data_IF_606038718582
#
_entry.id   IF_606038718582
#
_cell.length_a   1.000
_cell.length_b   1.000
_cell.length_c   1.000
_cell.angle_alpha   90.00
_cell.angle_beta   90.00
_cell.angle_gamma   90.00
#
_symmetry.space_group_name_H-M   'P 1'
#
loop_
_entity.id
_entity.type
_entity.pdbx_description
1 polymer ?
#
# COMPACT_ATOMS: atom_id res chain seq x y z
N UNK A 1 41.88 -47.09 28.44
CA UNK A 1 41.31 -46.93 27.29
C UNK A 1 40.17 -47.13 27.61
N UNK A 2 39.03 -48.34 27.99
CA UNK A 2 37.44 -48.25 28.45
C UNK A 2 36.78 -46.82 29.05
N UNK A 3 37.47 -46.68 30.20
CA UNK A 3 36.68 -45.10 30.08
C UNK A 3 36.27 -44.16 28.90
N UNK A 4 37.74 -43.83 27.96
CA UNK A 4 37.59 -42.93 27.41
C UNK A 4 36.26 -43.50 26.23
N UNK A 5 36.49 -44.83 25.74
CA UNK A 5 35.46 -45.46 24.61
C UNK A 5 34.02 -44.76 25.04
N UNK A 6 34.04 -45.26 26.47
CA UNK A 6 32.33 -44.99 27.18
C UNK A 6 31.88 -43.77 26.94
N UNK A 7 33.13 -42.52 27.58
CA UNK A 7 32.41 -41.36 26.87
C UNK A 7 32.21 -41.01 25.61
N UNK A 8 32.62 -40.99 24.60
CA UNK A 8 32.62 -41.15 23.36
C UNK A 8 31.18 -41.92 22.93
N UNK A 9 31.10 -42.71 23.20
CA UNK A 9 30.01 -43.09 23.15
C UNK A 9 28.87 -42.64 23.76
N UNK A 10 29.00 -42.47 25.05
CA UNK A 10 27.74 -41.51 26.01
C UNK A 10 27.55 -40.30 25.02
N UNK A 11 28.89 -39.55 24.43
CA UNK A 11 28.58 -38.32 23.65
C UNK A 11 27.78 -38.75 22.48
N UNK A 12 28.37 -39.44 21.73
CA UNK A 12 27.24 -39.89 20.57
C UNK A 12 25.82 -39.85 20.84
N UNK A 13 25.42 -40.82 21.73
CA UNK A 13 24.09 -41.38 22.10
C UNK A 13 23.39 -39.80 22.39
N UNK A 14 23.85 -38.95 22.94
CA UNK A 14 23.62 -37.15 23.72
C UNK A 14 23.19 -36.86 22.37
N UNK A 15 24.04 -36.80 21.02
CA UNK A 15 23.81 -35.97 19.97
C UNK A 15 22.69 -36.96 19.47
N UNK A 16 22.57 -37.70 19.34
CA UNK A 16 21.45 -38.74 18.42
C UNK A 16 19.94 -38.32 18.80
N UNK A 17 20.34 -38.07 20.32
CA UNK A 17 18.99 -37.40 21.16
C UNK A 17 18.29 -36.24 20.58
N UNK A 18 19.42 -35.31 20.76
CA UNK A 18 19.30 -33.82 20.68
C UNK A 18 18.99 -33.76 19.01
N UNK A 19 19.61 -34.22 17.85
CA UNK A 19 19.51 -33.95 16.67
C UNK A 19 18.19 -34.25 16.31
N UNK A 20 17.13 -32.43 15.51
CA UNK A 20 16.02 -32.95 15.24
C UNK A 20 16.24 -33.53 13.97
N UNK A 21 14.80 -33.89 13.43
CA UNK A 21 14.50 -34.44 12.30
C UNK A 21 13.18 -33.04 11.68
N UNK A 22 13.77 -32.83 10.76
CA UNK A 22 12.68 -32.22 9.77
C UNK A 22 11.25 -32.88 9.58
N UNK A 23 10.63 -32.95 9.57
CA UNK A 23 8.91 -33.35 9.10
C UNK A 23 8.07 -32.69 8.53
N UNK A 24 7.60 -32.23 7.17
CA UNK A 24 6.78 -31.25 7.11
C UNK A 24 5.23 -32.01 6.89
N UNK A 25 3.92 -31.25 8.14
CA UNK A 25 2.55 -32.12 8.29
C UNK A 25 2.17 -32.06 7.35
N UNK A 26 0.66 -32.68 6.86
CA UNK A 26 -0.88 -32.53 5.65
C UNK A 26 -1.92 -32.29 6.54
N UNK A 27 -0.96 -30.67 6.80
CA UNK A 27 -2.28 -29.47 7.61
C UNK A 27 -2.40 -28.62 7.34
N UNK A 28 -1.60 -27.99 5.83
CA UNK A 28 -1.82 -26.86 5.30
C UNK A 28 -0.15 -26.08 5.31
N UNK A 29 0.99 -26.87 6.04
CA UNK A 29 1.99 -26.45 5.53
C UNK A 29 2.81 -26.39 7.22
N UNK A 30 2.64 -26.83 7.88
CA UNK A 30 3.46 -26.98 9.46
C UNK A 30 4.45 -27.64 8.99
N UNK A 31 5.60 -27.17 9.72
CA UNK A 31 7.14 -28.27 9.95
C UNK A 31 7.23 -28.78 11.41
N UNK A 32 7.24 -29.65 11.48
CA UNK A 32 7.46 -30.67 12.96
C UNK A 32 9.17 -30.93 12.77
N UNK A 33 10.00 -30.22 13.65
CA UNK A 33 11.24 -30.44 13.81
C UNK A 33 10.88 -31.85 15.19
N UNK A 34 11.56 -32.44 14.81
CA UNK A 34 11.51 -34.11 16.04
C UNK A 34 12.44 -34.43 16.42
N UNK A 35 13.46 -34.15 17.62
CA UNK A 35 13.75 -35.14 18.06
C UNK A 35 13.67 -36.40 19.21
N UNK A 36 14.36 -37.44 19.92
CA UNK A 36 14.01 -38.23 20.68
C UNK A 36 13.42 -37.35 22.33
N UNK A 37 13.92 -36.16 22.51
CA UNK A 37 13.97 -35.71 23.35
C UNK A 37 13.04 -34.56 23.75
N UNK A 38 12.75 -34.04 22.71
CA UNK A 38 12.18 -32.80 22.10
C UNK A 38 11.42 -32.47 21.06
N UNK A 39 10.37 -31.94 20.71
CA UNK A 39 9.55 -31.71 19.21
C UNK A 39 9.22 -30.19 19.22
N UNK A 40 9.58 -29.75 17.96
CA UNK A 40 9.47 -28.09 18.08
C UNK A 40 8.65 -27.90 16.82
N UNK A 41 7.11 -27.63 16.49
CA UNK A 41 6.42 -27.59 15.70
C UNK A 41 6.01 -25.99 15.45
N UNK A 42 6.57 -25.54 14.13
CA UNK A 42 6.14 -24.59 13.68
C UNK A 42 5.01 -24.62 12.52
N UNK A 43 3.92 -24.42 13.47
CA UNK A 43 2.21 -24.19 12.40
C UNK A 43 2.45 -23.50 11.07
N UNK A 44 1.43 -24.05 10.49
CA UNK A 44 1.09 -23.25 9.41
C UNK A 44 0.01 -23.99 8.82
N UNK A 45 -1.46 -24.51 9.79
CA UNK A 45 -2.23 -25.01 9.54
C UNK A 45 -3.37 -24.25 9.69
N UNK A 46 -4.38 -25.11 8.01
CA UNK A 46 -5.61 -24.65 7.66
C UNK A 46 -6.59 -24.85 9.23
N UNK A 47 -7.40 -23.70 9.22
CA UNK A 47 -7.95 -23.54 9.96
C UNK A 47 -9.03 -24.67 9.97
N UNK A 48 -9.97 -24.67 11.13
CA UNK A 48 -11.45 -25.80 10.68
C UNK A 48 -12.60 -25.34 10.44
N UNK A 49 -13.23 -25.34 9.86
CA UNK A 49 -14.83 -25.08 9.40
C UNK A 49 -15.82 -25.02 10.70
N UNK A 50 -15.56 -25.74 11.87
CA UNK A 50 -15.70 -25.40 13.00
C UNK A 50 -15.46 -24.56 14.01
N UNK A 51 -14.44 -23.67 13.72
CA UNK A 51 -13.73 -22.24 14.14
C UNK A 51 -14.47 -21.19 13.00
N UNK A 52 -15.51 -20.32 13.69
CA UNK A 52 -16.20 -19.62 13.10
C UNK A 52 -15.32 -18.12 12.84
N UNK A 53 -14.34 -18.77 12.52
CA UNK A 53 -12.97 -17.74 12.65
C UNK A 53 -12.57 -17.56 10.65
N UNK A 54 -12.62 -15.73 10.82
CA UNK A 54 -11.76 -15.26 9.25
C UNK A 54 -10.55 -15.94 9.19
N UNK A 55 -10.05 -16.48 9.62
CA UNK A 55 -8.79 -17.24 9.69
C UNK A 55 -8.43 -18.40 8.60
N UNK A 56 -7.90 -18.46 7.43
CA UNK A 56 -7.83 -19.40 6.36
C UNK A 56 -6.42 -20.25 7.24
N UNK A 57 -5.63 -19.74 8.33
CA UNK A 57 -4.44 -20.42 8.56
C UNK A 57 -4.22 -20.29 9.96
N UNK A 58 -3.63 -21.32 10.78
CA UNK A 58 -2.99 -21.19 12.36
C UNK A 58 -1.69 -21.05 12.33
N UNK A 59 -1.07 -20.12 12.64
CA UNK A 59 0.53 -19.86 12.64
C UNK A 59 0.92 -19.58 14.04
N UNK A 60 2.07 -20.16 14.57
CA UNK A 60 2.44 -20.20 15.85
C UNK A 60 3.95 -21.38 15.84
N UNK A 61 4.15 -21.39 17.19
CA UNK A 61 4.83 -22.76 17.56
C UNK A 61 4.73 -23.10 18.75
N UNK A 62 4.92 -24.20 18.63
CA UNK A 62 4.66 -25.63 19.59
C UNK A 62 5.94 -25.76 20.01
N UNK A 63 6.35 -26.22 21.42
CA UNK A 63 7.31 -27.25 21.96
C UNK A 63 7.16 -28.17 23.04
N UNK A 64 7.23 -29.28 22.94
CA UNK A 64 7.05 -30.37 23.62
C UNK A 64 8.24 -30.95 23.97
N UNK A 65 8.42 -31.55 25.07
CA UNK A 65 9.63 -32.20 25.62
C UNK A 65 9.20 -33.07 26.54
N UNK A 66 9.66 -34.20 26.35
CA UNK A 66 9.33 -35.66 26.33
C UNK A 66 7.91 -35.85 26.51
N UNK A 67 6.94 -35.47 25.09
CA UNK A 67 5.95 -35.68 24.97
C UNK A 67 4.94 -34.23 25.38
N UNK A 68 5.55 -33.65 26.33
CA UNK A 68 4.70 -32.90 27.08
C UNK A 68 4.76 -31.21 26.36
N UNK A 69 3.69 -30.71 26.36
CA UNK A 69 3.52 -29.09 25.82
C UNK A 69 4.52 -28.18 26.80
N UNK A 70 5.25 -27.74 26.55
CA UNK A 70 5.88 -26.79 27.67
C UNK A 70 5.47 -25.48 27.33
N UNK A 71 5.52 -25.10 25.85
CA UNK A 71 5.11 -23.98 25.27
C UNK A 71 4.08 -23.96 23.74
N UNK A 72 2.87 -23.45 23.70
CA UNK A 72 2.26 -22.84 22.48
C UNK A 72 1.84 -21.93 22.55
N UNK A 73 2.18 -21.03 21.34
CA UNK A 73 1.30 -19.46 20.76
C UNK A 73 0.39 -19.57 19.94
N UNK A 74 0.02 -20.85 19.30
CA UNK A 74 -1.15 -20.83 18.16
C UNK A 74 -2.51 -20.62 18.69
N UNK A 75 -2.66 -20.54 20.01
CA UNK A 75 -4.16 -19.93 20.96
C UNK A 75 -3.76 -18.47 20.85
N UNK A 76 -2.45 -17.50 21.14
CA UNK A 76 -2.05 -16.74 21.42
C UNK A 76 -2.24 -15.53 20.12
N UNK A 77 -1.86 -16.34 18.81
CA UNK A 77 -1.92 -15.86 17.64
C UNK A 77 -2.97 -16.31 16.77
N UNK A 78 -4.46 -15.68 17.07
CA UNK A 78 -5.20 -15.62 15.97
C UNK A 78 -3.90 -14.96 15.21
N UNK A 79 -3.31 -15.21 14.26
CA UNK A 79 -2.56 -14.87 13.12
C UNK A 79 -3.29 -14.17 12.35
N UNK A 80 -3.51 -12.67 13.01
CA UNK A 80 -3.63 -11.43 11.94
C UNK A 80 -2.55 -11.88 11.30
N UNK A 81 -2.44 -12.26 9.77
CA UNK A 81 -2.38 -11.25 8.98
C UNK A 81 -3.83 -9.99 9.72
N UNK A 82 -2.42 -8.81 9.76
CA UNK A 82 -3.64 -8.13 10.12
C UNK A 82 -4.52 -8.18 9.20
N UNK A 83 -5.79 -8.39 9.89
CA UNK A 83 -6.63 -7.71 8.98
C UNK A 83 -6.93 -6.43 9.76
N UNK A 84 -6.47 -5.60 8.63
CA UNK A 84 -6.66 -4.49 8.66
C UNK A 84 -8.15 -4.19 9.08
N UNK A 85 -8.46 -3.60 10.24
CA UNK A 85 -9.90 -3.10 10.31
C UNK A 85 -9.91 -1.78 9.25
N UNK A 86 -10.70 -1.89 7.82
CA UNK A 86 -10.89 -1.14 7.46
C UNK A 86 -11.56 0.06 7.78
N UNK A 87 -11.16 0.96 7.45
CA UNK A 87 -11.45 2.03 8.47
C UNK A 87 -11.95 3.28 6.95
N UNK A 88 -13.69 3.08 7.72
CA UNK A 88 -14.06 3.22 6.62
C UNK A 88 -14.87 4.63 6.58
N UNK A 89 -14.99 4.98 7.94
CA UNK A 89 -15.83 6.51 8.06
C UNK A 89 -14.92 7.85 8.18
N UNK A 90 -13.61 7.56 8.10
CA UNK A 90 -12.82 9.09 8.16
C UNK A 90 -11.98 9.43 7.11
N UNK A 91 -12.39 8.58 6.16
CA UNK A 91 -11.31 8.27 4.61
C UNK A 91 -12.05 8.53 3.44
N UNK A 92 -11.65 9.03 2.79
CA UNK A 92 -12.87 8.98 1.83
C UNK A 92 -11.62 8.90 0.09
N UNK A 93 -12.11 7.59 -0.47
CA UNK A 93 -11.01 6.60 -1.62
C UNK A 93 -12.18 7.95 -2.79
N UNK A 94 -11.20 8.34 -3.18
CA UNK A 94 -11.14 8.71 -4.88
C UNK A 94 -11.32 8.34 -5.59
N UNK A 95 -12.00 7.98 -6.94
CA UNK A 95 -11.79 7.36 -8.02
C UNK A 95 -11.03 7.89 -9.28
N UNK A 96 -11.03 9.62 -9.42
CA UNK A 96 -10.10 10.27 -10.26
C UNK A 96 -9.42 11.22 -9.27
N UNK A 97 -8.26 11.48 -10.09
CA UNK A 97 -7.66 12.69 -9.56
C UNK A 97 -8.04 14.28 -9.54
N UNK A 98 -8.86 14.15 -10.55
CA UNK A 98 -9.87 15.29 -10.65
C UNK A 98 -11.02 15.51 -9.78
N UNK A 99 -11.24 14.36 -8.79
CA UNK A 99 -12.29 14.07 -7.91
C UNK A 99 -12.01 15.44 -6.77
N UNK A 100 -13.27 16.21 -6.16
CA UNK A 100 -13.07 17.13 -5.63
C UNK A 100 -12.66 16.20 -3.97
N UNK A 101 -11.60 17.09 -3.56
CA UNK A 101 -11.10 16.21 -2.40
C UNK A 101 -11.94 17.57 -0.81
N UNK A 102 -12.17 16.18 0.03
CA UNK A 102 -12.82 16.57 1.02
C UNK A 102 -12.20 17.77 1.49
N UNK A 103 -12.33 18.45 2.21
CA UNK A 103 -11.41 19.73 2.89
C UNK A 103 -11.35 19.29 4.20
N UNK A 104 -12.16 18.75 4.86
CA UNK A 104 -12.18 18.55 6.60
C UNK A 104 -11.68 16.72 6.52
N UNK A 105 -11.81 15.86 5.95
CA UNK A 105 -11.79 14.16 5.82
C UNK A 105 -10.16 14.15 5.27
N UNK A 106 -9.51 12.90 5.84
CA UNK A 106 -8.78 11.91 4.55
C UNK A 106 -8.93 11.81 3.52
N UNK A 107 -7.99 11.93 2.27
CA UNK A 107 -8.75 11.83 1.12
C UNK A 107 -7.92 10.92 0.28
N UNK A 108 -7.96 10.11 0.24
CA UNK A 108 -6.96 8.82 -0.65
C UNK A 108 -7.22 8.61 -2.12
N UNK A 109 -6.44 8.19 -2.94
CA UNK A 109 -6.05 8.01 -4.39
C UNK A 109 -5.09 6.44 -4.94
N UNK A 110 -5.70 5.86 -5.57
CA UNK A 110 -4.32 4.99 -6.46
C UNK A 110 -4.75 4.58 -7.71
N UNK A 111 -3.69 4.45 -8.97
CA UNK A 111 -3.87 4.27 -10.19
C UNK A 111 -4.75 2.89 -10.62
N UNK A 112 -4.92 1.89 -9.32
CA UNK A 112 -5.66 0.71 -10.05
C UNK A 112 -7.06 0.75 -10.87
N UNK A 113 -7.89 1.61 -10.31
CA UNK A 113 -9.54 1.52 -10.52
C UNK A 113 -9.36 2.11 -12.57
N UNK A 114 -8.79 3.51 -12.61
CA UNK A 114 -8.51 4.14 -13.45
C UNK A 114 -7.50 2.82 -14.75
N UNK A 115 -7.24 1.92 -14.38
CA UNK A 115 -6.29 0.98 -15.36
C UNK A 115 -7.53 0.06 -15.79
N UNK A 116 -8.71 -0.77 -14.92
CA UNK A 116 -9.99 -1.28 -15.13
C UNK A 116 -10.78 -0.12 -16.23
N UNK A 117 -11.11 0.79 -15.54
CA UNK A 117 -11.81 1.37 -16.29
C UNK A 117 -11.45 1.74 -18.03
N UNK A 118 -10.34 2.40 -18.02
CA UNK A 118 -9.20 2.39 -19.38
C UNK A 118 -10.22 0.90 -20.40
N UNK A 119 -9.41 -0.11 -19.60
CA UNK A 119 -10.06 -1.39 -20.17
C UNK A 119 -11.82 -1.78 -20.12
N UNK A 120 -12.14 -1.52 -19.67
CA UNK A 120 -13.81 -1.26 -19.68
C UNK A 120 -14.28 -0.32 -21.12
N UNK A 121 -13.42 1.00 -21.14
CA UNK A 121 -13.94 1.81 -21.87
C UNK A 121 -13.45 1.47 -23.57
N UNK A 122 -12.56 1.01 -23.51
CA UNK A 122 -10.90 0.53 -24.62
C UNK A 122 -11.44 -0.59 -25.54
N UNK A 123 -11.65 -1.48 -24.57
CA UNK A 123 -11.24 -2.55 -24.84
C UNK A 123 -12.51 -3.34 -25.24
N UNK A 124 -13.67 -3.11 -24.22
CA UNK A 124 -15.16 -3.51 -24.29
C UNK A 124 -15.89 -2.65 -25.04
N UNK A 125 -15.93 -1.97 -23.81
CA UNK A 125 -17.11 -0.96 -24.96
C UNK A 125 -16.44 0.11 -26.05
N UNK A 126 -15.75 0.10 -26.20
CA UNK A 126 -15.12 0.58 -27.42
C UNK A 126 -15.81 1.94 -27.48
N UNK A 127 -16.34 2.66 -26.55
CA UNK A 127 -16.86 4.33 -26.14
C UNK A 127 -16.61 4.49 -25.18
N UNK A 128 -16.98 6.07 -25.10
CA UNK A 128 -16.92 6.56 -23.44
C UNK A 128 -18.09 5.91 -22.92
N UNK A 129 -18.12 5.82 -21.28
CA UNK A 129 -19.13 4.81 -21.02
C UNK A 129 -20.02 6.64 -20.45
N UNK A 130 -21.12 6.55 -20.75
CA UNK A 130 -22.01 7.44 -20.49
C UNK A 130 -23.24 6.64 -19.78
N UNK A 131 -23.35 7.17 -18.16
CA UNK A 131 -25.11 7.10 -18.02
C UNK A 131 -25.73 7.68 -18.13
N UNK A 132 -27.35 7.79 -17.73
CA UNK A 132 -28.37 8.41 -17.86
C UNK A 132 -28.93 8.95 -16.06
N UNK A 133 -28.87 9.66 -15.10
CA UNK A 133 -27.96 11.00 -15.80
C UNK A 133 -26.61 10.73 -15.57
N UNK A 134 -25.33 11.69 -16.92
CA UNK A 134 -24.32 11.43 -16.34
C UNK A 134 -23.61 11.51 -14.76
N UNK A 135 -22.46 11.37 -14.58
CA UNK A 135 -22.12 11.38 -13.45
C UNK A 135 -20.50 12.12 -13.85
N UNK A 136 -20.35 13.23 -13.08
CA UNK A 136 -18.78 13.71 -13.29
C UNK A 136 -17.98 12.63 -13.08
N UNK A 137 -17.98 12.11 -12.51
CA UNK A 137 -16.66 10.96 -11.94
C UNK A 137 -16.62 10.35 -12.96
N UNK A 138 -17.10 9.78 -13.82
CA UNK A 138 -17.56 8.99 -15.07
C UNK A 138 -17.20 9.97 -16.14
N UNK A 139 -17.25 11.29 -16.32
CA UNK A 139 -16.59 12.09 -17.42
C UNK A 139 -14.78 12.18 -16.74
N UNK A 140 -15.03 11.98 -15.88
CA UNK A 140 -13.63 12.24 -15.35
C UNK A 140 -12.63 11.13 -15.82
N UNK A 141 -13.62 9.96 -15.49
CA UNK A 141 -12.81 8.40 -15.82
C UNK A 141 -12.44 8.01 -17.52
N UNK A 142 -13.86 8.92 -18.13
CA UNK A 142 -13.46 8.66 -19.26
C UNK A 142 -12.29 9.25 -20.33
N UNK A 143 -11.88 10.75 -19.25
CA UNK A 143 -10.06 11.56 -19.98
C UNK A 143 -9.11 10.16 -19.69
N UNK A 144 -9.33 9.04 -19.37
CA UNK A 144 -7.91 8.27 -19.05
C UNK A 144 -6.80 9.15 -18.54
N UNK A 145 -6.75 9.97 -17.76
CA UNK A 145 -5.48 10.81 -17.44
C UNK A 145 -4.55 10.21 -16.16
N UNK A 146 -4.72 8.95 -16.09
CA UNK A 146 -3.89 7.35 -15.91
C UNK A 146 -3.46 6.08 -16.32
N UNK A 147 -2.60 6.07 -17.18
CA UNK A 147 -2.51 4.71 -18.07
C UNK A 147 -1.15 4.14 -17.75
N UNK A 148 -1.34 2.81 -18.34
CA UNK A 148 -0.61 1.64 -17.82
C UNK A 148 0.98 1.62 -17.96
N UNK A 149 1.40 2.96 -18.93
CA UNK A 149 2.35 3.41 -19.41
C UNK A 149 3.15 4.52 -18.23
N UNK A 150 2.33 5.06 -17.04
CA UNK A 150 2.66 5.07 -16.41
C UNK A 150 3.22 5.01 -15.19
N UNK A 151 3.48 4.04 -15.19
CA UNK A 151 3.98 2.83 -14.05
C UNK A 151 4.62 1.73 -15.02
N UNK A 152 5.56 0.89 -14.27
CA UNK A 152 6.35 0.28 -15.05
C UNK A 152 5.43 -1.34 -14.68
N UNK A 153 5.34 -1.76 -16.18
CA UNK A 153 4.75 -3.11 -15.97
C UNK A 153 4.60 -4.33 -14.65
N UNK A 154 6.50 -4.25 -13.94
CA UNK A 154 6.71 -5.58 -13.23
C UNK A 154 5.87 -5.06 -11.65
N UNK A 155 5.28 -4.28 -11.76
CA UNK A 155 4.42 -3.68 -10.03
C UNK A 155 3.15 -3.48 -10.54
N UNK A 156 2.48 -3.71 -11.73
CA UNK A 156 0.97 -4.28 -11.22
C UNK A 156 0.22 -5.32 -12.44
N UNK A 157 -1.03 -5.90 -12.30
CA UNK A 157 -1.05 -6.87 -12.37
C UNK A 157 -2.62 -6.43 -13.28
N UNK A 158 -3.03 -6.68 -14.28
CA UNK A 158 -4.53 -6.61 -14.74
C UNK A 158 -5.29 -7.94 -15.38
N UNK A 159 -6.30 -8.21 -15.50
CA UNK A 159 -6.86 -9.03 -16.08
C UNK A 159 -8.05 -8.69 -16.40
N UNK A 160 -8.72 -8.89 -17.42
CA UNK A 160 -10.61 -9.55 -18.00
C UNK A 160 -11.04 -10.38 -18.58
N UNK A 161 -11.83 -11.17 -18.12
CA UNK A 161 -12.49 -12.23 -18.26
C UNK A 161 -13.78 -12.31 -18.01
N UNK A 162 -14.44 -13.28 -18.32
CA UNK A 162 -16.30 -13.83 -18.18
C UNK A 162 -15.94 -14.40 -16.69
N UNK A 163 -16.89 -13.45 -15.60
CA UNK A 163 -16.92 -14.51 -14.41
C UNK A 163 -16.72 -15.51 -14.20
N UNK A 164 -16.03 -16.62 -13.83
CA UNK A 164 -15.83 -17.90 -13.30
C UNK A 164 -14.71 -18.35 -12.09
N UNK A 165 -15.53 -19.53 -11.51
CA UNK A 165 -14.01 -19.82 -10.28
C UNK A 165 -12.71 -20.43 -11.14
N UNK A 166 -12.35 -20.51 -12.60
CA UNK A 166 -11.46 -20.79 -13.22
C UNK A 166 -10.59 -19.60 -13.50
N UNK A 167 -10.99 -18.31 -13.30
CA UNK A 167 -10.85 -17.32 -14.02
C UNK A 167 -10.69 -16.22 -12.41
N UNK A 168 -11.01 -16.78 -11.40
CA UNK A 168 -10.45 -16.35 -9.89
C UNK A 168 -8.99 -17.20 -9.71
N UNK A 169 -9.13 -18.75 -9.79
CA UNK A 169 -8.00 -19.20 -9.74
C UNK A 169 -7.08 -18.72 -10.04
N UNK A 170 -6.89 -18.61 -11.75
CA UNK A 170 -5.94 -17.76 -12.27
C UNK A 170 -5.66 -16.67 -12.06
N UNK A 171 -6.30 -15.47 -11.64
CA UNK A 171 -5.97 -14.26 -11.13
C UNK A 171 -5.34 -14.48 -9.91
N UNK A 172 -5.76 -15.57 -8.97
CA UNK A 172 -4.92 -15.77 -7.81
C UNK A 172 -3.59 -16.35 -7.37
N UNK A 173 -3.82 -16.97 -8.82
CA UNK A 173 -2.01 -17.81 -9.12
C UNK A 173 -1.28 -16.44 -9.72
N UNK A 174 -1.81 -15.70 -10.47
CA UNK A 174 -0.95 -14.86 -11.20
C UNK A 174 -0.42 -13.69 -9.91
N UNK A 175 -1.62 -13.19 -8.97
CA UNK A 175 -0.91 -12.55 -8.21
C UNK A 175 -0.14 -13.03 -6.98
N UNK A 176 -0.06 -14.63 -7.00
CA UNK A 176 0.69 -15.16 -6.11
C UNK A 176 1.82 -15.22 -6.60
N UNK A 177 2.24 -15.66 -8.17
CA UNK A 177 4.01 -15.59 -8.26
C UNK A 177 4.00 -14.44 -9.01
N UNK A 178 3.57 -13.23 -9.50
CA UNK A 178 3.88 -12.02 -9.26
C UNK A 178 4.47 -11.26 -8.17
N UNK A 179 3.60 -11.29 -7.26
CA UNK A 179 4.03 -10.27 -5.78
C UNK A 179 3.90 -11.09 -4.90
N UNK A 180 3.94 -12.76 -4.89
CA UNK A 180 3.92 -13.31 -3.95
C UNK A 180 2.30 -12.60 -2.87
N UNK A 181 1.50 -12.27 -3.24
CA UNK A 181 0.52 -11.98 -2.60
C UNK A 181 -1.14 -12.72 -2.90
N UNK A 182 -2.06 -12.04 -1.81
CA UNK A 182 -3.51 -12.54 -1.86
C UNK A 182 -4.04 -11.64 -2.50
N UNK A 183 -5.59 -11.84 -2.75
CA UNK A 183 -6.38 -10.81 -3.18
C UNK A 183 -7.09 -10.20 -2.06
N UNK A 184 -7.64 -9.01 -1.76
CA UNK A 184 -8.58 -8.70 -0.67
C UNK A 184 -9.60 -8.31 -0.84
N UNK A 185 -10.18 -8.49 -2.34
CA UNK A 185 -11.15 -8.84 -3.21
C UNK A 185 -11.54 -9.61 -3.76
N UNK A 186 -11.65 -10.48 -4.21
CA UNK A 186 -11.76 -11.64 -4.93
C UNK A 186 -12.67 -12.22 -4.63
N UNK A 187 -12.80 -12.39 -2.94
CA UNK A 187 -14.08 -13.21 -1.85
C UNK A 187 -15.43 -12.26 -2.47
N UNK A 188 -15.00 -11.10 -2.38
CA UNK A 188 -16.35 -9.98 -2.29
C UNK A 188 -17.13 -10.25 -3.95
N UNK A 189 -16.99 -10.70 -4.32
CA UNK A 189 -17.28 -10.78 -5.83
C UNK A 189 -18.56 -12.41 -5.89
N UNK A 190 -19.26 -12.56 -6.81
CA UNK A 190 -20.12 -13.73 -7.22
C UNK A 190 -19.46 -14.50 -8.62
N UNK A 191 -18.86 -15.67 -8.48
CA UNK A 191 -18.54 -16.49 -9.33
C UNK A 191 -19.10 -16.96 -9.85
N UNK A 192 -20.15 -18.03 -9.27
CA UNK A 192 -20.54 -18.71 -10.00
C UNK A 192 -22.20 -18.54 -10.67
N UNK A 193 -23.35 -19.45 -11.43
CA UNK A 193 -24.15 -18.57 -12.52
C UNK A 193 -24.18 -17.68 -12.74
N UNK A 194 -22.87 -17.52 -13.65
CA UNK A 194 -23.39 -16.14 -14.16
C UNK A 194 -23.08 -16.22 -15.83
N UNK A 195 -23.84 -14.92 -16.69
CA UNK A 195 -24.39 -14.83 -18.03
C UNK A 195 -22.82 -15.25 -19.06
N UNK A 196 -22.78 -15.76 -19.89
CA UNK A 196 -21.37 -16.08 -20.41
C UNK A 196 -20.94 -14.53 -21.45
N UNK A 197 -21.71 -13.67 -21.28
CA UNK A 197 -21.49 -11.98 -21.79
C UNK A 197 -21.18 -11.30 -20.92
N UNK A 198 -21.21 -11.57 -18.99
CA UNK A 198 -20.68 -11.17 -18.33
C UNK A 198 -18.97 -10.71 -18.22
N UNK A 199 -18.78 -9.57 -17.76
CA UNK A 199 -17.36 -9.32 -17.56
C UNK A 199 -16.37 -8.88 -16.10
N UNK A 200 -15.47 -9.26 -15.89
CA UNK A 200 -15.45 -9.20 -14.52
C UNK A 200 -13.59 -8.60 -14.82
N UNK A 201 -13.34 -7.56 -14.35
CA UNK A 201 -12.35 -6.34 -14.91
C UNK A 201 -11.44 -6.71 -13.43
N UNK A 202 -9.89 -7.11 -13.19
CA UNK A 202 -9.18 -6.63 -12.13
C UNK A 202 -8.07 -6.45 -12.66
N UNK A 203 -7.76 -5.19 -11.47
CA UNK A 203 -6.14 -4.88 -11.03
C UNK A 203 -5.66 -5.08 -10.14
N UNK A 204 -4.11 -4.97 -9.95
CA UNK A 204 -3.22 -4.88 -8.50
C UNK A 204 -2.20 -4.32 -8.84
N UNK A 205 -1.94 -3.45 -7.67
CA UNK A 205 -0.24 -2.94 -7.85
C UNK A 205 -0.10 -3.39 -6.53
N UNK A 206 1.13 -3.98 -6.85
CA UNK A 206 1.97 -3.42 -5.76
C UNK A 206 3.46 -3.00 -5.47
N UNK A 207 3.69 -2.67 -4.85
CA UNK A 207 5.08 -1.70 -5.15
C UNK A 207 6.04 -1.40 -3.49
N UNK A 208 7.36 -2.18 -3.51
CA UNK A 208 7.75 -1.28 -2.59
C UNK A 208 9.35 -0.91 -2.42
N UNK A 209 9.23 0.59 -1.93
CA UNK A 209 10.75 0.95 -2.29
C UNK A 209 11.46 1.46 -0.41
N UNK A 210 12.40 1.48 -0.74
CA UNK A 210 13.18 2.27 0.60
C UNK A 210 14.06 3.56 -0.24
N UNK A 211 14.20 4.03 0.77
CA UNK A 211 15.22 5.45 0.83
C UNK A 211 16.20 4.58 1.02
N UNK A 212 17.81 5.12 0.29
CA UNK A 212 18.98 5.60 -0.12
C UNK A 212 19.47 5.01 1.25
N UNK A 213 19.27 5.75 2.14
CA UNK A 213 19.38 5.20 4.16
C UNK A 213 18.36 5.79 5.13
N UNK A 214 18.34 4.88 5.41
CA UNK A 214 16.94 4.93 6.58
C UNK A 214 17.32 6.30 7.34
N UNK A 215 16.11 7.21 7.31
CA UNK A 215 16.15 7.98 8.35
C UNK A 215 16.57 8.27 9.55
N UNK A 216 16.38 9.29 10.37
CA UNK A 216 16.33 9.05 12.16
C UNK A 216 15.19 9.00 12.42
N UNK A 217 14.61 7.98 13.63
CA UNK A 217 13.31 8.34 14.33
C UNK A 217 13.57 9.45 15.44
N UNK A 218 12.55 10.27 14.89
CA UNK A 218 12.21 11.49 15.43
C UNK A 218 11.75 11.36 16.72
N UNK A 219 11.69 12.26 17.62
CA UNK A 219 10.40 12.50 18.84
C UNK A 219 9.31 12.44 18.24
N UNK A 220 8.48 11.71 19.32
CA UNK A 220 6.88 11.60 19.06
C UNK A 220 6.85 13.67 19.46
N UNK A 221 5.72 14.02 18.76
CA UNK A 221 5.46 15.01 18.24
C UNK A 221 3.63 15.55 18.32
N UNK A 222 3.27 17.22 17.76
CA UNK A 222 2.08 17.56 17.39
C UNK A 222 2.10 17.49 16.08
N UNK A 223 0.56 16.88 15.87
CA UNK A 223 0.44 17.15 14.07
C UNK A 223 -1.11 18.01 14.20
N UNK A 224 -1.09 19.10 13.72
CA UNK A 224 -2.25 19.84 14.19
C UNK A 224 -2.59 19.89 15.33
N UNK A 225 -3.58 19.24 16.15
CA UNK A 225 -4.20 19.53 17.37
C UNK A 225 -3.59 17.56 17.77
N UNK A 226 -2.93 17.19 17.27
CA UNK A 226 -3.22 15.41 17.88
C UNK A 226 -1.63 15.90 18.01
N UNK A 227 -1.66 14.89 19.52
CA UNK A 227 -0.61 14.79 20.34
C UNK A 227 0.16 13.28 19.77
N UNK A 228 1.48 13.08 20.67
CA UNK A 228 2.17 11.86 20.36
C UNK A 228 1.91 10.93 18.74
N UNK A 229 2.58 11.68 17.82
CA UNK A 229 2.31 11.36 16.74
C UNK A 229 3.64 10.69 16.11
N UNK A 230 4.16 9.95 15.86
CA UNK A 230 5.69 8.93 15.61
C UNK A 230 5.94 10.07 14.46
N UNK A 231 7.40 9.84 14.12
CA UNK A 231 8.23 10.67 13.14
C UNK A 231 9.26 10.57 12.70
N UNK A 232 9.45 10.44 11.67
CA UNK A 232 11.05 10.20 11.07
C UNK A 232 11.43 11.54 10.41
N UNK A 233 13.08 11.24 10.14
CA UNK A 233 13.49 12.64 9.09
C UNK A 233 14.97 12.65 9.30
N UNK A 234 15.32 13.90 9.70
CA UNK A 234 16.61 14.61 9.66
C UNK A 234 16.74 15.15 11.09
N UNK A 235 17.30 15.42 11.76
CA UNK A 235 17.33 16.39 12.82
C UNK A 235 18.53 17.87 12.77
N UNK A 236 18.23 18.61 13.41
CA UNK A 236 18.81 20.02 13.31
C UNK A 236 20.48 19.55 13.39
N UNK A 237 20.60 19.07 14.06
CA UNK A 237 22.31 18.10 14.29
C UNK A 237 22.87 17.11 13.86
N UNK A 238 22.06 16.40 12.55
CA UNK A 238 22.21 15.32 12.04
C UNK A 238 23.38 15.94 11.63
N UNK A 239 24.69 15.32 11.26
CA UNK A 239 26.08 15.39 10.28
C UNK A 239 25.85 14.44 9.27
N UNK A 240 24.82 14.14 9.23
CA UNK A 240 24.84 12.74 7.59
C UNK A 240 24.62 13.75 6.66
N UNK A 241 25.33 13.92 5.63
CA UNK A 241 25.49 14.64 3.97
C UNK A 241 24.47 13.25 3.35
N UNK A 242 24.96 12.13 3.65
CA UNK A 242 24.10 11.24 3.31
C UNK A 242 22.34 10.81 3.16
N UNK A 243 21.88 11.66 4.43
CA UNK A 243 20.51 11.42 4.84
C UNK A 243 20.47 12.96 4.04
N UNK A 244 21.14 13.82 4.19
CA UNK A 244 20.35 14.74 3.09
C UNK A 244 20.54 14.81 2.06
N UNK A 245 21.35 14.48 1.01
CA UNK A 245 21.52 14.18 -0.07
C UNK A 245 20.03 13.39 -1.04
N UNK A 246 19.57 12.64 -0.45
CA UNK A 246 18.19 12.01 -0.54
C UNK A 246 16.95 12.82 -0.31
N UNK A 247 17.26 14.22 -0.22
CA UNK A 247 16.20 14.95 -0.03
C UNK A 247 16.10 16.12 -1.21
N UNK A 248 15.47 16.40 -1.64
CA UNK A 248 15.35 17.47 -2.42
C UNK A 248 14.22 18.40 -2.76
N UNK A 249 14.76 19.86 -2.11
CA UNK A 249 13.60 20.78 -1.79
C UNK A 249 12.93 20.83 -3.40
N UNK A 250 11.45 21.05 -3.84
CA UNK A 250 10.58 21.18 -4.79
C UNK A 250 10.61 22.95 -4.92
N UNK A 251 10.34 23.42 -3.82
CA UNK A 251 9.61 24.64 -2.95
C UNK A 251 9.88 25.20 -1.97
N UNK A 252 10.55 25.81 -1.07
CA UNK A 252 10.38 26.56 0.36
C UNK A 252 9.94 28.16 0.21
N UNK A 253 8.28 28.72 0.35
CA UNK A 253 7.89 29.78 1.23
C UNK A 253 7.94 30.57 1.99
N UNK A 254 7.73 28.96 3.26
CA UNK A 254 7.74 29.49 4.37
C UNK A 254 7.62 27.90 5.24
N UNK A 255 7.85 27.83 6.47
CA UNK A 255 8.22 26.24 7.73
C UNK A 255 6.36 26.10 7.11
N UNK A 256 5.55 26.43 6.84
CA UNK A 256 3.91 26.12 6.27
C UNK A 256 3.78 26.19 5.15
N UNK A 257 4.35 26.51 4.45
CA UNK A 257 4.32 26.15 2.54
C UNK A 257 5.56 25.82 2.03
N UNK A 258 5.85 24.89 1.27
CA UNK A 258 6.67 23.98 1.36
C UNK A 258 6.41 22.48 0.28
N UNK A 259 7.10 22.40 -0.28
CA UNK A 259 7.47 20.82 -0.72
C UNK A 259 9.16 20.30 -0.62
N UNK A 260 8.98 19.29 -0.72
CA UNK A 260 10.20 18.33 -0.85
C UNK A 260 9.57 17.15 -1.19
N UNK A 261 11.17 15.93 -2.06
CA UNK A 261 10.91 15.16 -2.69
C UNK A 261 12.03 14.09 -1.94
N UNK A 262 11.86 12.86 -1.83
CA UNK A 262 12.57 11.98 -1.09
C UNK A 262 12.74 10.90 -1.92
N UNK A 263 14.11 10.80 -2.41
CA UNK A 263 14.49 9.84 -3.40
C UNK A 263 14.71 8.48 -2.71
N UNK A 264 14.34 7.75 -4.05
CA UNK A 264 14.26 5.94 -3.08
C UNK A 264 15.54 5.32 -3.86
N UNK A 265 15.94 3.95 -3.40
CA UNK A 265 16.65 3.01 -4.59
C UNK A 265 15.90 2.29 -5.68
N UNK A 266 14.43 2.60 -5.76
CA UNK A 266 14.19 1.82 -6.21
C UNK A 266 13.70 2.90 -7.74
N UNK A 267 14.05 4.03 -7.66
CA UNK A 267 13.47 5.37 -8.57
C UNK A 267 12.38 5.66 -8.67
N UNK A 268 11.87 5.33 -6.94
CA UNK A 268 10.31 6.65 -6.83
C UNK A 268 10.68 7.42 -6.27
N UNK A 269 10.04 8.92 -5.83
CA UNK A 269 9.68 9.89 -6.24
C UNK A 269 8.49 9.31 -4.94
N UNK A 270 8.87 10.08 -3.43
CA UNK A 270 8.00 10.30 -2.49
C UNK A 270 7.98 12.24 -1.97
N UNK A 271 6.99 12.72 -2.64
CA UNK A 271 6.82 14.18 -2.93
C UNK A 271 5.69 14.30 -1.86
N UNK A 272 6.22 15.68 -0.92
CA UNK A 272 5.66 15.88 0.14
C UNK A 272 5.25 17.06 0.33
N UNK A 273 4.09 17.65 0.41
CA UNK A 273 3.52 19.42 0.04
C UNK A 273 2.86 19.96 1.45
N UNK A 274 3.18 20.46 2.10
CA UNK A 274 2.33 21.05 3.36
C UNK A 274 1.88 22.14 2.85
N UNK A 275 -0.04 21.68 3.44
CA UNK A 275 -0.57 23.17 3.36
C UNK A 275 -0.97 23.06 1.42
N UNK A 276 -1.31 21.72 1.35
CA UNK A 276 -1.56 21.69 -0.32
C UNK A 276 -2.77 22.61 -0.31
N UNK A 277 -2.38 23.23 -2.17
CA UNK A 277 -3.51 24.11 -2.79
C UNK A 277 -3.68 23.73 -3.55
N UNK A 278 -5.16 23.57 -3.30
CA UNK A 278 -5.90 23.16 -4.83
C UNK A 278 -7.33 22.18 -4.28
N UNK A 279 -8.08 21.92 -4.97
CA UNK A 279 -9.15 21.26 -4.79
C UNK A 279 -9.57 19.76 -5.32
N UNK A 280 -8.36 19.55 -5.88
CA UNK A 280 -8.64 17.94 -6.97
C UNK A 280 -6.85 17.61 -6.38
N UNK A 281 -6.67 16.17 -6.52
CA UNK A 281 -5.01 16.03 -6.74
C UNK A 281 -4.39 16.71 -7.68
N UNK A 282 -5.10 16.58 -8.60
CA UNK A 282 -4.78 17.49 -9.77
C UNK A 282 -4.13 19.00 -9.92
N UNK A 283 -4.88 19.53 -9.34
CA UNK A 283 -4.76 20.97 -9.23
C UNK A 283 -3.19 20.87 -7.88
N UNK A 284 -3.35 20.12 -7.05
CA UNK A 284 -2.56 20.36 -5.90
C UNK A 284 -1.19 20.12 -7.09
N UNK A 285 -1.10 19.09 -7.59
CA UNK A 285 0.33 18.25 -8.10
C UNK A 285 0.36 19.31 -9.13
N UNK A 286 0.02 19.79 -9.98
CA UNK A 286 0.56 21.42 -10.62
C UNK A 286 0.87 22.54 -10.16
N UNK A 287 0.66 22.77 -8.71
CA UNK A 287 1.04 23.65 -7.77
C UNK A 287 2.16 23.75 -7.44
N UNK A 288 2.32 22.02 -7.00
CA UNK A 288 3.78 21.94 -6.85
C UNK A 288 4.62 22.14 -8.05
N UNK A 289 4.05 21.20 -9.03
CA UNK A 289 5.41 21.40 -10.14
C UNK A 289 6.06 22.80 -11.22
N UNK A 290 4.30 23.83 -10.66
CA UNK A 290 4.70 25.10 -11.26
C UNK A 290 5.73 25.95 -9.90
N UNK A 291 5.84 25.64 -8.75
CA UNK A 291 5.92 26.47 -7.73
C UNK A 291 7.50 25.64 -7.80
N UNK A 292 7.90 24.21 -8.21
CA UNK A 292 9.49 24.11 -8.40
C UNK A 292 10.06 24.66 -9.79
N UNK A 293 8.85 25.16 -10.39
CA UNK A 293 10.17 24.79 -11.95
C UNK A 293 10.18 26.76 -11.42
N UNK A 294 9.75 27.69 -11.14
CA UNK A 294 10.08 29.13 -10.48
C UNK A 294 10.93 29.25 -9.07
N UNK A 295 10.61 28.53 -8.61
CA UNK A 295 11.99 27.98 -6.93
C UNK A 295 13.82 28.37 -7.84
N UNK A 296 13.69 29.55 -6.91
CA UNK A 296 15.40 29.90 -7.22
C UNK A 296 16.11 29.60 -5.75
N UNK A 297 15.69 28.89 -5.13
CA UNK A 297 16.46 28.38 -3.66
C UNK A 297 17.04 27.49 -3.78
N UNK A 298 17.74 27.54 -2.46
CA UNK A 298 18.33 26.18 -2.74
C UNK A 298 17.77 24.49 -2.48
N UNK A 299 17.61 24.00 -3.65
CA UNK A 299 17.05 22.70 -4.08
C UNK A 299 17.24 21.60 -2.49
N UNK A 300 18.96 21.66 -2.30
CA UNK A 300 19.31 20.82 -1.66
C UNK A 300 18.96 21.09 -0.16
N UNK A 301 18.72 20.19 1.09
CA UNK A 301 18.88 20.24 2.70
C UNK A 301 19.76 20.17 2.96
N UNK A 302 20.17 21.75 4.00
CA UNK A 302 21.38 22.07 4.24
C UNK A 302 21.43 21.68 6.14
N UNK A 303 22.87 21.34 6.32
CA UNK A 303 23.08 21.52 7.55
C UNK A 303 22.31 22.30 8.68
N UNK A 304 21.62 21.70 9.91
CA UNK A 304 21.20 23.03 10.54
C UNK A 304 19.89 22.70 10.06
N UNK A 305 19.21 22.45 9.07
CA UNK A 305 18.08 22.10 8.56
C UNK A 305 17.38 20.87 8.91
N UNK A 306 15.86 20.94 9.62
CA UNK A 306 15.22 20.03 10.08
C UNK A 306 14.15 19.01 8.81
N UNK A 307 14.10 17.90 8.85
CA UNK A 307 12.95 17.72 7.88
C UNK A 307 12.38 15.93 8.75
N UNK A 308 11.25 16.19 8.98
CA UNK A 308 9.97 15.61 10.11
C UNK A 308 8.97 15.31 9.50
N UNK A 309 9.19 13.97 9.14
CA UNK A 309 8.02 13.39 7.92
C UNK A 309 7.03 12.31 9.25
N UNK A 310 5.63 12.31 9.49
CA UNK A 310 4.67 11.40 10.29
C UNK A 310 4.90 9.83 9.11
N UNK A 311 5.22 9.52 10.79
CA UNK A 311 4.59 7.37 9.88
C UNK A 311 3.47 7.40 9.73
N UNK A 312 2.98 6.72 8.52
CA UNK A 312 1.79 6.97 7.81
C UNK A 312 1.28 4.83 7.73
N UNK A 313 0.26 4.74 7.75
CA UNK A 313 -0.22 3.52 8.06
C UNK A 313 -1.75 3.57 7.39
N UNK A 314 -2.10 3.23 6.04
CA UNK A 314 -2.91 3.28 5.58
C UNK A 314 -3.92 2.06 5.26
N UNK A 315 -5.20 1.96 5.16
CA UNK A 315 -5.85 0.10 4.85
C UNK A 315 -7.10 0.72 4.75
N UNK A 316 -7.76 0.94 3.86
CA UNK A 316 -8.90 1.41 3.07
C UNK A 316 -9.44 0.20 2.20
N UNK A 317 -10.80 -0.07 2.10
CA UNK A 317 -11.70 -0.62 1.51
C UNK A 317 -12.99 0.30 1.05
N UNK A 318 -13.28 0.36 -0.16
CA UNK A 318 -13.88 1.72 -0.93
C UNK A 318 -15.00 0.69 -1.74
N UNK A 319 -15.88 0.66 -1.34
CA UNK A 319 -17.20 0.34 -2.62
C UNK A 319 -17.83 1.47 -3.02
N UNK A 320 -17.94 2.03 -4.54
CA UNK A 320 -18.01 3.05 -5.22
C UNK A 320 -19.82 2.70 -5.87
N UNK A 321 -20.34 2.84 -4.82
CA UNK A 321 -22.08 2.03 -5.05
C UNK A 321 -22.83 3.47 -6.09
N UNK A 322 -22.18 4.75 -5.82
CA UNK A 322 -22.64 5.77 -6.77
C UNK A 322 -22.59 5.58 -8.37
N UNK A 323 -21.74 4.50 -8.85
CA UNK A 323 -21.60 3.89 -10.35
C UNK A 323 -22.07 2.66 -10.57
N UNK A 324 -22.21 1.92 -9.40
CA UNK A 324 -22.91 0.83 -9.61
C UNK A 324 -24.79 0.60 -10.50
N UNK A 325 -25.26 -0.35 -10.67
CA UNK A 325 -26.54 -0.62 -11.09
C UNK A 325 -27.12 0.74 -12.12
N UNK A 326 -26.10 1.16 -13.05
CA UNK A 326 -26.81 2.22 -13.82
C UNK A 326 -26.34 1.37 -15.61
N UNK A 327 -27.17 1.71 -16.16
CA UNK A 327 -27.27 1.10 -17.31
C UNK A 327 -25.93 2.15 -18.22
N UNK A 328 -24.92 1.43 -18.98
CA UNK A 328 -24.45 2.41 -20.35
C UNK A 328 -24.96 1.32 -21.34
N UNK A 329 -24.20 1.66 -22.70
CA UNK A 329 -24.46 0.72 -23.56
C UNK A 329 -22.45 0.52 -24.45
N UNK A 330 -22.54 -0.32 -24.68
CA UNK A 330 -21.20 -0.90 -25.29
C UNK A 330 -21.65 -0.11 -26.99
N UNK A 331 -20.37 -0.09 -28.00
CA UNK A 331 -20.55 0.52 -28.98
C UNK A 331 -22.18 -0.83 -29.97
N UNK A 332 -21.59 -1.90 -29.52
CA UNK A 332 -22.72 -3.06 -30.26
C UNK A 332 -23.89 -2.69 -30.41
N UNK A 333 -24.47 -2.07 -29.12
CA UNK A 333 -25.90 -1.46 -28.80
C UNK A 333 -25.85 -2.79 -27.42
N UNK A 334 -25.04 -3.09 -27.06
CA UNK A 334 -25.87 -4.44 -26.18
C UNK A 334 -25.68 -3.44 -24.48
N UNK A 335 -26.58 -3.49 -23.88
CA UNK A 335 -27.01 -3.04 -22.42
C UNK A 335 -25.92 -3.40 -21.24
N UNK A 336 -25.51 -2.65 -20.57
CA UNK A 336 -24.57 -3.20 -19.24
C UNK A 336 -24.77 -2.80 -18.16
N UNK A 337 -24.51 -2.74 -16.88
CA UNK A 337 -24.40 -2.04 -15.76
C UNK A 337 -23.07 -2.06 -14.85
N UNK A 338 -22.62 -1.79 -13.87
CA UNK A 338 -21.66 -2.13 -12.85
C UNK A 338 -22.71 -2.57 -12.06
N UNK A 339 -22.05 -3.61 -11.68
CA UNK A 339 -22.73 -4.60 -10.47
C UNK A 339 -22.09 -4.38 -9.04
N UNK A 340 -20.85 -4.64 -9.11
CA UNK A 340 -19.87 -3.77 -7.98
C UNK A 340 -18.69 -3.68 -8.43
N UNK A 341 -18.00 -2.58 -7.91
CA UNK A 341 -17.17 -1.40 -7.64
C UNK A 341 -16.30 -1.47 -6.74
N UNK A 342 -15.30 -1.93 -6.43
CA UNK A 342 -14.53 -2.16 -4.92
C UNK A 342 -12.71 -1.68 -5.24
N UNK A 343 -12.48 -1.01 -4.21
CA UNK A 343 -10.94 -0.75 -4.61
C UNK A 343 -10.46 -1.25 -3.19
N UNK A 344 -9.47 -1.58 -2.60
CA UNK A 344 -8.47 -1.70 -1.58
C UNK A 344 -7.12 -1.01 -1.81
N UNK A 345 -7.01 0.28 -0.75
CA UNK A 345 -5.67 0.67 -0.48
C UNK A 345 -4.89 0.83 0.36
N UNK A 346 -3.54 -0.01 0.45
CA UNK A 346 -2.75 -0.20 1.54
C UNK A 346 -1.61 0.37 1.54
N UNK A 347 -1.20 1.48 2.11
CA UNK A 347 -0.11 2.22 2.17
C UNK A 347 0.91 2.47 3.95
N UNK A 348 2.27 1.94 3.25
CA UNK A 348 3.31 2.38 4.71
C UNK A 348 3.98 3.04 4.65
N UNK A 349 4.44 4.27 5.54
CA UNK A 349 5.61 5.08 5.26
C UNK A 349 6.28 4.91 6.24
N UNK A 350 7.47 4.69 6.61
CA UNK A 350 8.45 4.84 7.86
C UNK A 350 9.80 5.62 7.08
N UNK A 351 10.76 5.20 8.34
CA UNK A 351 12.25 6.01 8.35
C UNK A 351 12.81 5.01 7.28
N UNK A 352 12.32 3.61 6.92
CA UNK A 352 13.57 2.75 6.18
C UNK A 352 12.43 2.81 4.76
N UNK A 353 11.80 3.31 4.26
CA UNK A 353 10.95 3.18 2.91
C UNK A 353 9.30 3.33 3.22
N UNK A 354 8.97 2.78 2.42
CA UNK A 354 7.51 2.73 2.17
C UNK A 354 7.09 1.31 1.35
N UNK A 355 5.86 0.93 1.46
CA UNK A 355 5.13 0.07 0.50
C UNK A 355 3.43 0.73 -0.17
N UNK A 356 3.39 -0.03 -1.20
CA UNK A 356 2.09 0.48 -1.70
C UNK A 356 1.45 -1.16 -2.23
N UNK A 357 0.37 -0.80 -1.87
CA UNK A 357 -0.54 -1.95 -2.77
C UNK A 357 -1.97 -1.48 -2.97
N UNK A 358 -2.91 -1.52 -4.11
CA UNK A 358 -3.74 -1.00 -4.29
C UNK A 358 -4.27 -1.40 -5.59
N UNK A 359 -5.59 -1.58 -5.38
CA UNK A 359 -6.63 -2.39 -6.76
C UNK A 359 -7.49 -0.84 -7.03
N UNK A 360 -7.02 -0.12 -7.75
CA UNK A 360 -7.54 1.20 -8.58
C UNK A 360 -7.31 2.76 -8.46
N UNK A 361 -7.23 4.13 -9.32
CA UNK A 361 -6.44 5.07 -9.21
C UNK A 361 -7.43 6.38 -9.50
N UNK A 362 -6.15 7.56 -9.55
CA UNK A 362 -5.89 8.78 -10.72
C UNK A 362 -5.67 10.25 -9.86
N UNK A 363 -4.92 11.60 -10.81
CA UNK A 363 -4.18 12.64 -10.35
C UNK A 363 -4.82 14.46 -10.47
N UNK A 364 -4.09 15.32 -10.78
CA UNK A 364 -2.93 16.24 -10.84
C UNK A 364 -3.22 17.66 -10.76
N UNK A 365 -2.27 18.24 -10.21
CA UNK A 365 -1.49 19.82 -10.57
C UNK A 365 -1.75 21.40 -10.07
N UNK A 366 -0.82 22.26 -9.37
CA UNK A 366 0.02 23.15 -10.12
C UNK A 366 -0.67 24.66 -9.10
N UNK A 367 0.48 25.33 -8.34
CA UNK A 367 1.04 26.90 -8.98
C UNK A 367 1.41 27.77 -7.47
N UNK A 368 2.54 28.54 -7.35
CA UNK A 368 4.04 28.97 -6.89
C UNK A 368 4.02 30.71 -6.32
N UNK A 369 5.17 30.90 -5.47
CA UNK A 369 5.63 31.77 -6.19
C UNK A 369 6.37 32.48 -4.69
N UNK A 370 7.89 32.54 -3.96
CA UNK A 370 9.09 33.60 -4.01
C UNK A 370 9.81 33.56 -2.00
N UNK A 371 10.66 33.53 -2.75
CA UNK A 371 11.83 33.64 -1.75
C UNK A 371 12.11 34.85 -0.40
N UNK A 372 12.42 33.74 0.81
CA UNK A 372 13.56 34.87 1.83
C UNK A 372 14.90 33.42 2.29
N UNK A 373 15.83 34.07 2.44
CA UNK A 373 16.88 33.23 3.49
C UNK A 373 16.57 33.17 4.95
N UNK A 374 15.64 31.77 5.12
CA UNK A 374 15.88 31.86 6.77
C UNK A 374 16.33 30.11 6.72
N UNK A 375 16.71 30.38 7.75
CA UNK A 375 16.82 28.14 8.44
C UNK A 375 15.79 27.56 8.01
N UNK A 376 15.58 26.95 7.22
CA UNK A 376 14.14 25.94 6.71
C UNK A 376 13.81 25.12 7.73
N UNK A 377 13.00 24.70 8.39
CA UNK A 377 12.13 24.11 8.96
C UNK A 377 11.10 22.80 7.85
N UNK A 378 11.33 21.98 7.60
CA UNK A 378 10.52 20.74 6.82
C UNK A 378 10.03 20.30 7.42
N UNK A 379 9.05 20.73 8.33
CA UNK A 379 8.54 19.76 9.37
C UNK A 379 6.74 19.77 8.81
N UNK A 380 6.31 17.99 8.45
CA UNK A 380 4.97 17.80 8.27
C UNK A 380 4.41 17.54 9.45
N UNK A 381 4.12 18.69 10.10
CA UNK A 381 3.16 18.40 11.42
C UNK A 381 1.82 19.54 11.17
N UNK A 382 1.31 19.52 10.19
CA UNK A 382 0.06 20.14 9.70
C UNK A 382 -0.83 19.39 8.48
N UNK A 383 -2.04 19.42 8.00
CA UNK A 383 -2.43 18.67 6.48
C UNK A 383 -1.23 18.78 5.46
N UNK A 384 -1.52 17.77 4.91
CA UNK A 384 -0.44 17.82 3.68
C UNK A 384 -0.98 16.99 2.88
N UNK A 385 -0.16 16.99 1.40
CA UNK A 385 0.02 15.91 0.69
C UNK A 385 0.63 15.21 0.34
N UNK A 386 0.71 14.35 -0.18
CA UNK A 386 1.52 13.25 -0.48
C UNK A 386 1.34 12.67 -1.93
N UNK A 387 2.03 12.38 -2.86
CA UNK A 387 1.94 11.58 -4.10
C UNK A 387 3.49 10.69 -4.25
N UNK A 388 3.02 9.37 -4.83
CA UNK A 388 4.45 8.70 -5.24
C UNK A 388 3.82 8.67 -6.54
N UNK A 389 5.10 8.90 -7.09
CA UNK A 389 6.20 8.81 -8.51
C UNK A 389 7.03 7.84 -8.60
N UNK A 390 7.10 7.16 -10.17
CA UNK A 390 8.31 6.34 -10.45
C UNK A 390 8.89 8.00 -11.11
N UNK A 391 10.11 7.85 -11.07
CA UNK A 391 11.64 9.02 -11.61
C UNK A 391 11.33 9.03 -13.03
N UNK A 392 10.78 7.90 -13.87
CA UNK A 392 10.83 7.76 -15.39
C UNK A 392 9.08 8.06 -15.70
N UNK A 393 8.54 8.86 -14.99
CA UNK A 393 7.06 9.12 -15.34
C UNK A 393 6.83 10.24 -14.84
N UNK A 394 5.73 10.50 -16.23
CA UNK A 394 5.11 11.95 -15.85
C UNK A 394 3.84 11.93 -14.60
N UNK A 395 3.20 10.78 -14.33
CA UNK A 395 2.28 10.66 -13.82
C UNK A 395 2.32 10.08 -12.28
N UNK A 396 1.63 10.46 -10.96
CA UNK A 396 2.23 9.55 -10.19
C UNK A 396 1.19 8.41 -9.89
N UNK A 397 1.01 7.05 -9.52
CA UNK A 397 0.63 6.34 -8.85
C UNK A 397 -0.27 6.53 -8.06
N UNK A 398 -0.49 7.31 -7.26
CA UNK A 398 -0.99 7.30 -5.67
C UNK A 398 -0.63 9.37 -5.43
N UNK A 399 -1.95 9.05 -4.45
CA UNK A 399 -2.37 10.37 -3.86
C UNK A 399 -2.69 10.28 -2.57
N UNK A 400 -2.66 11.04 -1.74
CA UNK A 400 -3.29 11.32 -0.43
C UNK A 400 -3.31 12.61 0.30
N UNK A 401 -4.13 13.04 0.42
CA UNK A 401 -4.22 14.30 1.13
C UNK A 401 -4.75 13.99 2.88
N UNK A 402 -3.79 14.41 3.71
CA UNK A 402 -3.59 13.75 5.10
C UNK A 402 -4.10 15.15 6.14
N UNK A 403 -5.56 15.25 6.64
CA UNK A 403 -5.91 16.62 7.61
C UNK A 403 -5.78 15.68 9.36
N UNK A 404 -5.90 14.76 9.31
CA UNK A 404 -5.95 13.73 10.78
C UNK A 404 -5.46 12.79 10.40
N UNK A 405 -4.00 12.92 10.92
CA UNK A 405 -3.27 11.67 10.83
C UNK A 405 -3.33 10.60 11.99
N UNK A 406 -3.96 10.56 12.77
CA UNK A 406 -4.55 9.78 13.78
C UNK A 406 -5.14 8.42 13.66
N UNK A 407 -5.88 8.48 12.53
CA UNK A 407 -6.16 7.45 12.29
C UNK A 407 -5.22 6.60 10.93
N UNK A 408 -3.84 7.10 11.01
CA UNK A 408 -2.97 6.39 10.01
C UNK A 408 -1.61 6.08 10.67
N UNK A 409 -1.47 6.27 12.16
CA UNK A 409 -0.46 5.82 13.01
C UNK A 409 0.12 4.53 13.55
#
# INVERSE_FOLDING_TARGET
MRKKVLLIIIFIIAIILIIPIPMKLKDGGSIEYKAILYTITKYHKLASIEENTDVEYIDGIGIKILGMEVYNNTDKKMATNPHYSYNTEDVTTALTLEDEIDKNNNTIWCGTFQLIWNDLKNDLAKQDIVFTPQLQVVENLNKETFKAEDISEKYFYKKVGTPSLELKKEIEKAIKEKFNETSDILNDFQWENRDPKDYFLYAMLKKEFKFEKAFEELENGKFGNYENVKYFGIKKNSESDELRSQVEVLYYNSKDDFAVKLNTKQEDEVILCKNPKGNTFNEIYQNITKQESQYNGNKRLQEGELLKVPNIRINEKTEFTEIQNKSFLFSNGDSYHIEKALQTIQFELDKTGGKIKSEAGMMVMYESVIMVDEIREFAIDDTFAIFLKEESKDNPYFAGKISDITKFQ
#
